data_IF_626405283981
#
_entry.id   IF_626405283981
#
_cell.length_a   1.000
_cell.length_b   1.000
_cell.length_c   1.000
_cell.angle_alpha   90.00
_cell.angle_beta   90.00
_cell.angle_gamma   90.00
#
_symmetry.space_group_name_H-M   'P 1'
#
loop_
_entity.id
_entity.type
_entity.pdbx_description
1 polymer ?
#
# COMPACT_ATOMS: atom_id res chain seq x y z
N UNK A 1 36.19 -3.16 -36.99
CA UNK A 1 34.57 -1.87 -36.35
C UNK A 1 34.46 -2.07 -35.15
N UNK A 2 34.91 -1.40 -34.70
CA UNK A 2 34.76 -1.03 -33.21
C UNK A 2 33.60 -0.83 -32.68
N UNK A 3 32.86 -1.60 -32.23
CA UNK A 3 31.50 -1.26 -31.18
C UNK A 3 31.82 -0.22 -30.08
N UNK A 4 31.59 0.53 -30.67
CA UNK A 4 31.33 1.83 -29.55
C UNK A 4 30.44 1.44 -28.49
N UNK A 5 30.63 1.29 -27.18
CA UNK A 5 30.46 1.13 -26.27
C UNK A 5 29.70 2.29 -25.80
N UNK A 6 28.38 2.80 -26.12
CA UNK A 6 27.50 4.18 -26.00
C UNK A 6 27.63 3.84 -24.24
N UNK A 7 28.24 4.91 -23.35
CA UNK A 7 27.67 5.08 -22.07
C UNK A 7 26.40 5.18 -21.71
N UNK A 8 25.87 3.92 -21.34
CA UNK A 8 24.39 3.99 -20.55
C UNK A 8 23.87 5.48 -20.16
N UNK A 9 22.90 6.01 -20.78
CA UNK A 9 22.99 7.30 -20.12
C UNK A 9 22.14 7.09 -18.56
N UNK A 10 22.53 7.51 -17.52
CA UNK A 10 21.70 7.54 -16.34
C UNK A 10 21.47 9.13 -16.19
N UNK A 11 20.22 9.11 -15.19
CA UNK A 11 19.19 10.15 -15.09
C UNK A 11 20.12 10.49 -13.76
N UNK A 12 20.47 11.55 -13.33
CA UNK A 12 21.32 12.04 -11.84
C UNK A 12 20.10 12.26 -10.69
N UNK A 13 20.09 11.82 -9.81
CA UNK A 13 19.29 12.88 -8.90
C UNK A 13 18.95 14.31 -8.63
N UNK A 14 17.50 14.72 -8.53
CA UNK A 14 17.25 15.82 -8.82
C UNK A 14 17.38 16.74 -7.42
N UNK A 15 16.97 16.23 -6.47
CA UNK A 15 16.61 16.70 -5.01
C UNK A 15 17.43 16.33 -4.08
N UNK A 16 18.54 15.43 -3.53
CA UNK A 16 19.38 14.79 -3.48
C UNK A 16 19.95 16.35 -2.55
N UNK A 17 20.14 16.37 -0.85
CA UNK A 17 20.47 17.54 -0.02
C UNK A 17 19.35 18.75 0.27
N UNK A 18 18.41 18.42 -0.45
CA UNK A 18 16.80 19.81 -0.83
C UNK A 18 15.53 18.43 0.46
N UNK A 19 15.20 17.24 -0.09
CA UNK A 19 14.14 16.82 0.04
C UNK A 19 14.53 15.40 0.70
N UNK A 20 15.62 14.92 0.71
CA UNK A 20 16.56 14.39 1.63
C UNK A 20 17.79 14.17 1.29
N UNK A 21 18.26 13.48 2.48
CA UNK A 21 19.77 13.24 3.12
C UNK A 21 20.97 13.14 1.62
N UNK A 22 21.51 13.92 0.92
CA UNK A 22 22.66 13.41 -0.10
C UNK A 22 23.47 12.71 0.24
N UNK A 23 23.86 12.43 1.76
CA UNK A 23 24.60 11.43 2.36
C UNK A 23 23.96 9.90 2.12
N UNK A 24 24.73 8.93 1.60
CA UNK A 24 24.10 7.56 1.28
C UNK A 24 23.69 6.60 2.63
N UNK A 25 24.80 7.08 4.19
CA UNK A 25 24.18 6.71 5.18
C UNK A 25 23.41 7.59 5.51
N UNK A 26 22.97 8.50 5.84
CA UNK A 26 22.32 9.53 6.26
C UNK A 26 20.72 9.63 5.85
N UNK A 27 20.75 8.78 4.59
CA UNK A 27 19.61 8.58 3.89
C UNK A 27 19.13 6.77 3.79
N UNK A 28 20.36 6.16 3.93
CA UNK A 28 20.00 4.80 5.08
C UNK A 28 19.15 5.05 6.07
N UNK A 29 19.58 6.00 6.92
CA UNK A 29 19.37 5.87 8.32
C UNK A 29 18.01 6.59 8.45
N UNK A 30 18.01 8.21 7.70
CA UNK A 30 16.20 8.43 6.99
C UNK A 30 15.02 7.25 6.96
N UNK A 31 15.69 6.57 6.26
CA UNK A 31 14.17 5.75 5.44
C UNK A 31 14.00 4.42 6.13
N UNK A 32 14.69 3.73 7.15
CA UNK A 32 14.48 3.00 7.98
C UNK A 32 13.86 3.43 9.04
N UNK A 33 14.41 4.55 10.07
CA UNK A 33 13.42 5.56 10.78
C UNK A 33 11.91 5.67 10.32
N UNK A 34 11.75 6.03 9.02
CA UNK A 34 10.21 6.43 8.35
C UNK A 34 9.48 5.16 8.10
N UNK A 35 10.18 3.81 7.76
CA UNK A 35 9.50 2.78 7.82
C UNK A 35 9.71 2.09 8.93
N UNK A 36 10.11 1.99 9.82
CA UNK A 36 10.14 2.01 11.90
C UNK A 36 9.31 2.64 12.34
N UNK A 37 8.78 3.95 11.78
CA UNK A 37 7.68 4.85 12.20
C UNK A 37 6.26 4.35 11.72
N UNK A 38 6.53 3.49 10.29
CA UNK A 38 4.89 3.58 9.51
C UNK A 38 4.09 3.00 10.17
N UNK A 39 2.83 3.26 10.38
CA UNK A 39 2.16 2.29 10.78
C UNK A 39 1.73 1.15 10.41
N UNK A 40 1.40 0.02 10.58
CA UNK A 40 1.33 -1.77 10.23
C UNK A 40 0.38 -1.40 9.04
N UNK A 41 1.27 -2.33 7.90
CA UNK A 41 0.36 -2.04 6.34
C UNK A 41 -0.26 -3.89 6.51
N UNK A 42 -1.27 -4.19 6.83
CA UNK A 42 -1.76 -5.69 6.54
C UNK A 42 -2.26 -5.82 5.47
N UNK A 43 -1.97 -5.54 4.47
CA UNK A 43 -2.49 -4.86 3.11
C UNK A 43 -1.55 -6.15 1.99
N UNK A 44 -2.10 -6.55 0.75
CA UNK A 44 -1.61 -6.89 -0.17
C UNK A 44 -1.51 -6.21 -1.32
N UNK A 45 -1.59 -5.13 -1.12
CA UNK A 45 -1.37 -4.17 -3.07
C UNK A 45 -0.54 -4.35 -3.98
N UNK A 46 -1.43 -4.59 -4.74
CA UNK A 46 -0.87 -4.55 -6.48
C UNK A 46 -0.39 -2.94 -6.54
N UNK A 47 -1.17 -1.89 -6.19
CA UNK A 47 -0.77 -0.41 -6.64
C UNK A 47 -1.33 0.30 -5.29
N UNK A 48 -0.40 1.10 -5.07
CA UNK A 48 -0.11 2.04 -3.72
C UNK A 48 -0.46 3.15 -4.49
N UNK A 49 -1.09 4.62 -3.63
CA UNK A 49 -0.42 5.90 -3.44
C UNK A 49 0.55 6.43 -2.39
N UNK A 50 1.41 6.74 -2.95
CA UNK A 50 2.60 7.15 -2.17
C UNK A 50 2.95 8.97 -2.37
N UNK A 51 2.92 9.62 -1.08
CA UNK A 51 3.17 11.11 -0.94
C UNK A 51 4.90 11.19 -1.28
N UNK A 52 4.90 12.15 -2.06
CA UNK A 52 6.41 12.76 -2.68
C UNK A 52 6.61 13.97 -2.20
N UNK A 53 6.38 14.27 -1.06
CA UNK A 53 7.09 15.69 0.12
C UNK A 53 8.48 15.28 0.56
N UNK A 54 9.41 16.12 1.32
CA UNK A 54 10.69 15.90 1.96
C UNK A 54 10.14 14.86 2.77
N UNK A 55 11.01 14.22 3.04
CA UNK A 55 11.34 12.95 4.04
C UNK A 55 10.64 13.71 5.08
N UNK A 56 10.87 14.07 6.07
CA UNK A 56 10.95 14.85 7.30
C UNK A 56 9.20 15.46 7.38
N UNK A 57 8.78 15.56 6.06
CA UNK A 57 7.09 15.81 6.32
C UNK A 57 6.50 14.46 6.03
N UNK A 58 6.09 13.88 4.83
CA UNK A 58 5.66 11.94 4.27
C UNK A 58 6.32 11.42 4.35
N UNK A 59 7.42 10.99 4.65
CA UNK A 59 8.10 9.94 4.78
C UNK A 59 7.50 8.55 5.49
N UNK A 60 7.27 9.05 6.58
CA UNK A 60 6.22 7.62 7.28
C UNK A 60 4.91 7.27 6.28
N UNK A 61 4.43 8.61 6.39
CA UNK A 61 3.32 7.98 4.92
C UNK A 61 3.84 6.84 3.69
N UNK A 62 4.85 7.60 3.46
CA UNK A 62 5.02 6.69 2.22
C UNK A 62 6.11 5.73 2.69
N UNK A 63 6.30 5.28 3.76
CA UNK A 63 7.01 3.97 4.06
C UNK A 63 5.65 3.57 4.49
N UNK A 64 4.50 3.43 4.83
CA UNK A 64 3.56 2.83 4.82
C UNK A 64 3.14 2.56 4.12
N UNK A 65 2.70 3.36 3.04
CA UNK A 65 2.19 2.86 1.47
C UNK A 65 3.27 1.41 0.83
N UNK A 66 4.19 1.62 0.86
CA UNK A 66 5.20 0.63 0.47
C UNK A 66 5.25 -0.51 0.94
N UNK A 67 5.14 0.08 2.18
CA UNK A 67 4.92 -1.50 3.32
C UNK A 67 3.87 -2.62 3.44
N UNK A 68 2.62 -1.84 1.80
CA UNK A 68 1.15 -2.45 2.02
C UNK A 68 1.78 -3.23 0.58
N UNK A 69 2.65 -3.07 -0.13
CA UNK A 69 3.19 -4.16 -1.71
C UNK A 69 3.01 -5.35 -0.92
N UNK A 70 1.91 -6.46 -2.06
CA UNK A 70 2.29 -7.62 -2.27
C UNK A 70 2.93 -8.12 -2.60
N UNK A 71 4.03 -8.95 -1.57
CA UNK A 71 5.06 -10.33 -1.63
C UNK A 71 6.30 -9.41 -2.56
N UNK A 72 6.90 -8.62 -1.62
CA UNK A 72 7.61 -7.63 -2.24
C UNK A 72 8.98 -8.54 -2.62
N UNK A 73 9.21 -9.97 -1.75
CA UNK A 73 10.71 -10.58 -2.61
C UNK A 73 9.92 -11.48 -3.99
N UNK A 74 9.34 -11.20 -4.37
CA UNK A 74 8.68 -11.48 -5.48
C UNK A 74 8.55 -10.44 -6.45
N UNK A 75 9.31 -8.86 -6.21
CA UNK A 75 9.04 -7.80 -6.98
C UNK A 75 10.00 -7.77 -7.86
N UNK A 76 10.32 -7.57 -8.88
CA UNK A 76 11.49 -7.21 -10.04
C UNK A 76 11.18 -5.96 -10.63
N UNK A 77 10.12 -5.28 -10.59
CA UNK A 77 9.79 -4.11 -11.53
C UNK A 77 8.63 -3.31 -10.53
N UNK A 78 9.25 -1.57 -10.42
CA UNK A 78 8.07 -1.33 -9.83
C UNK A 78 7.87 -0.02 -10.91
N UNK A 79 6.26 0.12 -11.56
CA UNK A 79 6.18 1.70 -12.12
C UNK A 79 5.87 2.40 -11.16
N UNK A 80 6.24 3.60 -11.45
CA UNK A 80 6.24 5.07 -11.02
C UNK A 80 5.51 5.81 -11.67
N UNK A 81 4.00 6.30 -11.13
CA UNK A 81 3.71 7.16 -11.92
C UNK A 81 3.56 8.58 -11.24
N UNK A 82 3.77 10.09 -11.39
CA UNK A 82 4.32 10.93 -10.77
C UNK A 82 3.42 12.08 -11.88
N UNK A 83 3.10 13.13 -10.92
CA UNK A 83 3.23 14.40 -11.74
C UNK A 83 3.89 15.32 -12.16
N UNK A 84 3.67 16.19 -13.29
CA UNK A 84 4.67 17.20 -13.35
C UNK A 84 4.93 18.36 -12.78
N UNK A 85 5.38 19.05 -12.47
CA UNK A 85 5.30 20.62 -11.62
C UNK A 85 6.41 21.46 -11.92
N UNK A 86 7.45 21.41 -12.93
CA UNK A 86 8.05 22.06 -13.52
C UNK A 86 7.67 22.39 -14.82
N UNK A 87 7.47 22.26 -15.89
CA UNK A 87 7.22 22.53 -17.64
C UNK A 87 5.79 21.88 -18.01
N UNK A 88 5.01 22.79 -18.50
CA UNK A 88 3.51 22.47 -18.93
C UNK A 88 4.01 20.60 -19.70
N UNK A 89 3.53 19.89 -19.86
CA UNK A 89 3.31 18.58 -20.48
C UNK A 89 2.07 18.09 -20.30
N UNK A 90 1.31 17.70 -21.93
CA UNK A 90 0.31 17.25 -22.47
C UNK A 90 0.34 15.81 -22.53
N UNK A 91 0.04 14.96 -21.78
CA UNK A 91 -0.21 13.64 -22.09
C UNK A 91 0.83 13.05 -20.66
N UNK A 92 1.66 12.03 -21.66
CA UNK A 92 2.61 11.10 -21.07
C UNK A 92 4.32 11.21 -21.21
N UNK A 93 5.21 11.31 -20.24
CA UNK A 93 6.70 11.82 -20.77
C UNK A 93 7.33 10.59 -20.27
N UNK A 94 8.19 9.57 -21.15
CA UNK A 94 9.16 8.38 -20.59
C UNK A 94 10.67 9.38 -20.52
N UNK A 95 11.41 9.39 -19.45
CA UNK A 95 12.48 9.55 -20.07
C UNK A 95 14.11 9.02 -20.55
N UNK A 96 14.70 9.11 -21.34
CA UNK A 96 15.51 8.37 -22.35
C UNK A 96 16.51 7.65 -22.07
N UNK A 97 17.29 8.16 -20.39
CA UNK A 97 17.77 7.55 -19.68
C UNK A 97 17.59 5.47 -19.60
N UNK A 98 18.98 4.92 -19.33
CA UNK A 98 18.67 3.52 -19.07
C UNK A 98 18.91 3.46 -17.73
N UNK A 99 18.62 3.93 -16.80
CA UNK A 99 18.68 3.96 -15.20
C UNK A 99 18.95 5.17 -14.37
N UNK A 100 18.28 5.15 -13.06
CA UNK A 100 18.47 6.25 -12.20
C UNK A 100 19.43 6.28 -11.35
N UNK A 101 19.84 7.01 -11.15
CA UNK A 101 21.05 7.38 -9.86
C UNK A 101 20.41 8.28 -8.94
N UNK A 102 20.39 7.19 -7.36
CA UNK A 102 19.76 8.35 -6.04
C UNK A 102 21.59 8.15 -5.14
N UNK A 103 21.41 8.51 -4.07
CA UNK A 103 22.40 8.37 -3.25
C UNK A 103 22.76 6.67 -2.89
N UNK A 104 21.45 6.35 -2.86
CA UNK A 104 21.49 4.60 -2.51
C UNK A 104 22.28 3.59 -3.33
N UNK A 105 22.38 4.16 -4.64
CA UNK A 105 23.13 3.69 -6.22
C UNK A 105 22.11 4.07 -7.28
N UNK A 106 22.12 3.08 -8.30
CA UNK A 106 21.69 3.12 -9.78
C UNK A 106 20.12 1.85 -9.36
N UNK A 107 19.23 2.43 -10.02
CA UNK A 107 18.17 1.60 -10.21
C UNK A 107 18.22 1.47 -11.62
N UNK A 108 17.93 0.69 -12.35
CA UNK A 108 17.69 -0.01 -13.84
C UNK A 108 16.24 0.69 -14.28
N UNK A 109 15.88 0.69 -15.29
CA UNK A 109 14.50 1.60 -15.95
C UNK A 109 14.34 -0.32 -17.11
N UNK A 110 13.13 -0.29 -16.81
CA UNK A 110 12.98 -1.66 -17.36
C UNK A 110 12.08 -1.48 -18.73
N UNK A 111 12.86 -1.52 -19.90
CA UNK A 111 13.01 -0.27 -20.78
C UNK A 111 11.95 -1.10 -21.89
N UNK A 112 11.79 -2.92 -21.74
CA UNK A 112 10.73 -3.38 -22.82
C UNK A 112 8.97 -3.41 -21.75
N UNK A 113 9.27 -2.89 -20.88
CA UNK A 113 8.17 -2.12 -20.19
C UNK A 113 7.58 -0.87 -20.63
N UNK A 114 8.68 0.18 -20.66
CA UNK A 114 8.18 1.59 -21.11
C UNK A 114 7.54 1.41 -22.65
N UNK A 115 8.59 0.17 -23.09
CA UNK A 115 8.51 0.82 -24.60
C UNK A 115 7.14 0.20 -25.21
N UNK A 116 6.48 -0.60 -23.94
CA UNK A 116 5.41 -1.31 -24.24
C UNK A 116 3.54 0.37 -24.23
N UNK A 117 4.44 1.06 -23.91
CA UNK A 117 3.25 2.20 -23.77
C UNK A 117 3.59 3.47 -24.69
N UNK A 118 5.07 3.18 -25.32
CA UNK A 118 5.34 4.37 -26.22
C UNK A 118 4.29 4.71 -27.80
N UNK A 119 3.58 3.02 -27.91
CA UNK A 119 2.89 3.51 -29.38
C UNK A 119 1.19 4.10 -28.89
N UNK A 120 1.68 4.30 -28.29
CA UNK A 120 0.19 5.19 -27.45
C UNK A 120 0.19 6.51 -27.57
N UNK A 121 -1.04 7.32 -28.27
CA UNK A 121 -0.93 8.63 -28.69
C UNK A 121 -1.57 9.39 -27.53
N UNK A 122 -0.25 10.41 -27.65
CA UNK A 122 -0.07 11.12 -25.78
C UNK A 122 1.55 11.10 -24.95
N UNK A 123 2.08 9.94 -25.67
CA UNK A 123 3.42 8.93 -25.03
C UNK A 123 4.26 9.79 -25.72
N UNK A 124 4.83 10.63 -25.42
CA UNK A 124 6.69 10.85 -26.11
C UNK A 124 8.11 10.42 -25.08
N UNK A 125 8.85 10.22 -25.97
CA UNK A 125 10.56 10.24 -24.81
C UNK A 125 10.62 11.68 -25.04
N UNK A 126 10.64 12.37 -23.40
CA UNK A 126 11.35 13.87 -23.75
C UNK A 126 11.90 13.68 -22.03
N UNK A 127 13.34 14.63 -21.86
CA UNK A 127 13.66 14.53 -20.78
C UNK A 127 13.91 15.82 -20.16
N UNK A 128 13.02 16.80 -20.61
CA UNK A 128 12.73 18.20 -20.25
C UNK A 128 12.22 18.11 -18.96
N UNK A 129 10.93 17.60 -18.83
CA UNK A 129 9.89 17.56 -18.15
C UNK A 129 10.63 17.08 -16.47
N UNK A 130 11.86 16.17 -17.03
CA UNK A 130 12.23 15.30 -15.27
C UNK A 130 13.32 16.66 -14.78
N UNK A 131 13.42 17.50 -15.49
CA UNK A 131 14.52 18.56 -15.18
C UNK A 131 14.62 18.99 -13.81
N UNK A 132 14.59 18.95 -12.51
CA UNK A 132 14.44 19.42 -11.17
C UNK A 132 12.91 18.34 -10.76
N UNK A 133 12.50 17.77 -11.42
CA UNK A 133 11.36 16.88 -10.64
C UNK A 133 11.74 15.99 -9.53
N UNK A 134 10.73 16.24 -8.85
CA UNK A 134 11.04 14.93 -7.21
C UNK A 134 9.63 14.20 -7.36
N UNK A 135 8.53 14.56 -7.81
CA UNK A 135 7.74 13.42 -7.68
C UNK A 135 7.81 11.74 -7.90
N UNK A 136 8.89 11.44 -9.16
CA UNK A 136 8.86 9.83 -9.09
C UNK A 136 10.61 10.04 -8.40
N UNK A 137 11.09 10.60 -7.87
CA UNK A 137 12.62 10.44 -7.31
C UNK A 137 12.68 9.83 -5.92
N UNK A 138 11.27 10.76 -5.18
CA UNK A 138 10.72 10.70 -3.85
C UNK A 138 10.72 8.97 -3.52
N UNK A 139 9.06 8.95 -4.33
CA UNK A 139 8.86 7.36 -4.05
C UNK A 139 10.32 6.24 -4.35
N UNK A 140 11.45 6.88 -5.07
CA UNK A 140 11.87 5.78 -5.89
C UNK A 140 12.84 5.17 -4.62
N UNK A 141 13.49 6.59 -4.04
CA UNK A 141 14.35 6.26 -2.70
C UNK A 141 14.07 4.86 -1.90
N UNK A 142 12.57 5.27 -1.53
CA UNK A 142 11.95 4.35 -0.34
C UNK A 142 12.21 3.10 -1.01
N UNK A 143 11.77 3.09 -2.26
CA UNK A 143 11.37 1.92 -3.06
C UNK A 143 12.80 0.98 -3.16
N UNK A 144 14.09 1.61 -3.55
CA UNK A 144 15.46 1.03 -3.34
C UNK A 144 15.42 0.58 -2.49
N UNK A 145 15.06 1.43 -1.26
CA UNK A 145 15.79 0.59 0.22
C UNK A 145 15.03 -0.49 0.38
N UNK A 146 13.57 -0.76 0.12
CA UNK A 146 12.71 -1.85 0.41
C UNK A 146 12.96 -2.67 -0.84
N UNK A 147 12.93 -2.66 -1.79
CA UNK A 147 13.49 -3.95 -2.80
C UNK A 147 15.25 -3.09 -3.69
N UNK A 148 15.86 -3.74 -3.15
CA UNK A 148 17.21 -3.26 -3.89
C UNK A 148 17.51 -4.20 -5.31
N UNK A 149 17.69 -3.52 -6.05
CA UNK A 149 17.99 -4.23 -7.20
C UNK A 149 16.86 -3.98 -8.10
N UNK A 150 15.65 -3.51 -8.09
CA UNK A 150 14.57 -3.79 -8.63
C UNK A 150 14.60 -2.85 -10.04
N UNK A 151 14.06 -2.91 -11.05
CA UNK A 151 13.74 -2.72 -12.12
C UNK A 151 12.55 -1.43 -12.00
N UNK A 152 12.58 -0.29 -12.32
CA UNK A 152 11.81 0.84 -12.62
C UNK A 152 11.04 0.91 -13.95
N UNK A 153 9.69 1.61 -13.73
CA UNK A 153 9.35 2.54 -14.83
C UNK A 153 9.15 3.65 -14.72
N UNK A 154 9.95 4.61 -14.86
CA UNK A 154 9.32 6.20 -14.30
C UNK A 154 8.68 6.63 -15.57
N UNK A 155 7.07 7.05 -15.33
CA UNK A 155 6.46 7.36 -16.09
C UNK A 155 5.84 8.92 -15.66
N UNK A 156 6.25 10.05 -15.97
CA UNK A 156 5.72 11.64 -15.69
C UNK A 156 4.72 11.84 -16.37
N UNK A 157 3.13 11.92 -15.39
CA UNK A 157 1.95 12.36 -16.15
C UNK A 157 1.55 13.67 -16.21
N UNK A 158 1.31 14.58 -17.19
CA UNK A 158 0.88 15.80 -17.00
C UNK A 158 -0.59 16.12 -17.25
N UNK A 159 -0.49 17.26 -17.87
CA UNK A 159 -2.70 16.69 -18.36
C UNK A 159 -2.51 15.68 -18.99
N UNK A 160 -3.42 14.75 -19.23
CA UNK A 160 -3.63 13.76 -19.25
C UNK A 160 -4.74 12.83 -19.22
N UNK A 161 -5.92 12.75 -20.36
CA UNK A 161 -6.91 12.28 -20.33
C UNK A 161 -7.10 11.15 -19.57
N UNK A 162 -7.70 10.77 -18.35
CA UNK A 162 -7.99 9.62 -17.53
C UNK A 162 -7.96 8.20 -18.61
N UNK A 163 -8.44 8.26 -19.42
CA UNK A 163 -8.10 7.03 -20.56
C UNK A 163 -7.12 6.61 -21.10
N UNK A 164 -6.08 7.39 -20.89
CA UNK A 164 -4.55 7.31 -21.66
C UNK A 164 -3.63 6.60 -20.75
N UNK A 165 -4.03 7.44 -19.43
CA UNK A 165 -3.30 6.89 -18.62
C UNK A 165 -3.55 5.12 -17.48
N UNK A 166 -4.76 4.95 -17.80
CA UNK A 166 -5.92 3.80 -17.94
C UNK A 166 -4.71 2.54 -18.45
N UNK A 167 -5.18 3.11 -19.94
CA UNK A 167 -4.70 2.03 -21.09
C UNK A 167 -3.01 1.66 -20.70
N UNK A 168 -2.15 2.94 -20.18
CA UNK A 168 -0.57 3.21 -19.91
C UNK A 168 -0.55 2.37 -18.90
N UNK A 169 -1.39 2.25 -17.70
CA UNK A 169 -1.42 1.60 -16.53
C UNK A 169 -1.66 0.38 -16.51
N UNK A 170 -2.88 -0.24 -17.59
CA UNK A 170 -2.98 -1.51 -18.03
C UNK A 170 -2.11 -2.16 -18.87
N UNK A 171 -0.99 -1.26 -19.71
CA UNK A 171 -0.10 -2.16 -20.55
C UNK A 171 1.20 -2.43 -19.59
N UNK A 172 1.34 -2.00 -18.31
CA UNK A 172 2.27 -1.84 -17.62
C UNK A 172 2.11 -2.48 -16.25
N UNK A 173 0.36 -3.25 -16.48
CA UNK A 173 -0.18 -3.84 -15.07
C UNK A 173 0.93 -4.96 -14.72
N UNK A 174 1.63 -5.89 -16.29
CA UNK A 174 2.77 -7.22 -15.45
C UNK A 174 1.55 -8.33 -14.58
N UNK A 175 2.03 -9.09 -13.97
CA UNK A 175 2.31 -10.09 -13.40
C UNK A 175 2.49 -9.49 -11.91
N UNK A 176 2.70 -11.15 -10.48
CA UNK A 176 3.18 -10.65 -9.49
C UNK A 176 3.98 -9.70 -9.24
N UNK A 177 4.74 -10.18 -9.92
CA UNK A 177 6.58 -9.59 -10.18
C UNK A 177 6.42 -7.97 -10.05
N UNK A 178 5.69 -7.29 -10.71
CA UNK A 178 5.33 -6.04 -11.03
C UNK A 178 4.25 -5.00 -10.22
N UNK A 179 4.76 -4.44 -8.92
CA UNK A 179 3.92 -3.26 -8.47
C UNK A 179 4.07 -1.83 -8.96
N UNK A 180 2.24 -1.27 -8.81
CA UNK A 180 2.12 -0.21 -9.04
C UNK A 180 2.62 1.06 -7.96
N UNK A 181 3.21 2.31 -8.42
CA UNK A 181 3.36 3.47 -7.51
C UNK A 181 2.84 4.71 -7.82
N UNK A 182 1.57 5.42 -7.31
CA UNK A 182 1.50 6.31 -8.30
C UNK A 182 1.59 7.20 -7.02
N UNK A 183 2.25 7.96 -7.42
CA UNK A 183 2.98 9.34 -6.76
C UNK A 183 2.28 10.28 -6.50
N UNK A 184 1.64 11.17 -5.41
CA UNK A 184 0.78 12.29 -5.33
C UNK A 184 0.65 12.58 -3.74
N UNK A 185 0.70 14.21 -3.59
CA UNK A 185 0.44 14.39 -2.41
C UNK A 185 -0.89 15.14 -2.31
N UNK A 186 -1.92 15.38 -1.40
CA UNK A 186 -3.44 15.57 -1.08
C UNK A 186 -3.25 17.21 -1.40
N UNK A 187 -4.06 17.77 -0.61
CA UNK A 187 -4.52 19.13 -0.69
C UNK A 187 -3.36 20.27 -0.23
N UNK A 188 -2.96 21.19 -1.48
CA UNK A 188 -1.95 22.58 -0.96
C UNK A 188 -2.54 23.99 -0.62
N UNK A 189 -1.42 24.23 0.23
CA UNK A 189 -1.13 25.99 0.66
C UNK A 189 -2.80 26.11 1.63
N UNK A 190 -3.86 25.38 1.91
CA UNK A 190 -4.57 25.60 2.41
C UNK A 190 -4.37 26.05 3.85
N UNK A 191 -5.21 26.39 4.78
CA UNK A 191 -5.24 26.62 6.63
C UNK A 191 -5.55 25.52 7.03
N UNK A 192 -4.98 24.54 7.90
CA UNK A 192 -4.74 23.46 8.43
C UNK A 192 -6.14 22.64 8.30
N UNK A 193 -7.21 24.04 9.43
CA UNK A 193 -8.94 22.90 9.12
C UNK A 193 -9.05 22.84 7.49
N UNK A 194 -9.18 23.66 6.59
CA UNK A 194 -9.38 23.42 5.41
C UNK A 194 -9.09 22.09 4.59
N UNK A 195 -7.66 22.35 4.73
CA UNK A 195 -6.57 21.13 4.36
C UNK A 195 -7.54 19.78 4.73
N UNK A 196 -7.80 19.65 5.79
CA UNK A 196 -8.33 17.86 6.49
C UNK A 196 -9.37 18.14 6.01
N UNK A 197 -10.54 19.01 5.71
CA UNK A 197 -12.05 19.05 5.47
C UNK A 197 -11.65 18.49 3.78
N UNK A 198 -10.76 18.86 2.98
CA UNK A 198 -10.28 18.50 1.47
C UNK A 198 -9.70 17.17 1.41
N UNK A 199 -8.88 16.87 2.21
CA UNK A 199 -8.09 16.07 2.81
C UNK A 199 -9.11 14.55 2.38
N UNK A 200 -9.88 14.79 3.50
CA UNK A 200 -11.04 13.65 3.92
C UNK A 200 -11.93 13.77 2.86
N UNK A 201 -12.53 14.52 2.33
CA UNK A 201 -13.06 14.30 0.79
C UNK A 201 -12.41 13.77 -0.28
N UNK A 202 -11.68 14.24 -0.73
CA UNK A 202 -10.56 13.57 -1.37
C UNK A 202 -10.22 12.00 -0.91
N UNK A 203 -9.92 11.44 -0.17
CA UNK A 203 -9.71 10.00 0.27
C UNK A 203 -11.06 9.26 0.65
N UNK A 204 -12.53 9.96 0.35
CA UNK A 204 -13.50 9.67 0.80
C UNK A 204 -13.55 9.00 -1.24
N UNK A 205 -13.48 10.06 -2.22
CA UNK A 205 -13.38 9.96 -3.49
C UNK A 205 -12.72 8.99 -4.27
N UNK A 206 -11.73 9.16 -3.37
CA UNK A 206 -10.87 7.68 -3.68
C UNK A 206 -11.26 6.13 -3.49
N UNK A 207 -11.26 6.16 -1.86
CA UNK A 207 -12.27 4.88 -1.22
C UNK A 207 -13.47 4.29 -1.96
N UNK A 208 -13.95 5.24 -2.57
CA UNK A 208 -14.87 4.74 -3.39
C UNK A 208 -15.27 4.99 -4.81
N UNK A 209 -13.85 4.77 -5.69
CA UNK A 209 -13.24 4.61 -7.12
C UNK A 209 -14.08 6.08 -7.75
N UNK A 210 -14.39 7.01 -7.26
CA UNK A 210 -14.68 8.25 -8.09
C UNK A 210 -14.07 9.09 -8.05
N UNK A 211 -13.11 8.71 -9.18
CA UNK A 211 -12.33 8.71 -10.10
C UNK A 211 -12.72 9.87 -11.12
N UNK A 212 -14.22 10.28 -11.56
CA UNK A 212 -14.09 11.29 -12.08
C UNK A 212 -14.48 13.12 -11.58
N UNK A 213 -14.86 13.04 -10.03
CA UNK A 213 -15.11 13.97 -9.43
C UNK A 213 -13.27 13.82 -8.50
N UNK A 214 -12.58 13.70 -8.96
CA UNK A 214 -11.05 14.26 -8.54
C UNK A 214 -10.76 15.08 -9.34
N UNK A 215 -10.23 16.39 -8.86
CA UNK A 215 -9.62 17.48 -8.96
C UNK A 215 -8.43 18.12 -9.44
N UNK A 216 -7.97 19.09 -9.94
CA UNK A 216 -5.96 19.36 -9.62
C UNK A 216 -6.11 20.01 -7.88
N UNK A 217 -7.03 20.52 -7.46
CA UNK A 217 -6.88 21.22 -6.15
C UNK A 217 -7.30 19.91 -4.92
N UNK A 218 -7.24 18.38 -5.38
CA UNK A 218 -7.64 17.86 -4.33
C UNK A 218 -6.25 17.23 -4.52
N UNK A 219 -5.19 16.81 -5.21
CA UNK A 219 -4.40 16.09 -5.29
C UNK A 219 -3.42 16.75 -6.71
N UNK A 220 -1.83 16.45 -5.73
CA UNK A 220 -0.74 17.53 -7.69
C UNK A 220 -0.94 16.05 -8.83
N UNK A 221 -1.24 14.85 -7.94
CA UNK A 221 -1.24 13.73 -8.67
C UNK A 221 -2.40 13.27 -9.58
N UNK A 222 -3.75 14.32 -9.58
CA UNK A 222 -4.72 14.07 -9.57
C UNK A 222 -5.04 13.48 -11.23
N UNK A 223 -4.27 13.56 -12.66
CA UNK A 223 -4.61 12.58 -13.59
C UNK A 223 -3.73 11.36 -13.73
N UNK A 224 -2.80 10.84 -12.36
CA UNK A 224 -2.43 9.79 -12.65
C UNK A 224 -3.51 9.17 -11.98
N UNK A 225 -3.81 9.63 -10.57
CA UNK A 225 -4.77 8.96 -9.80
C UNK A 225 -6.38 9.07 -10.47
N UNK A 226 -6.42 9.51 -11.24
CA UNK A 226 -8.01 9.34 -12.28
C UNK A 226 -7.68 7.63 -13.18
N UNK A 227 -6.65 7.92 -13.71
CA UNK A 227 -6.59 6.67 -14.71
C UNK A 227 -6.14 5.53 -13.13
N UNK A 228 -5.66 5.47 -13.01
CA UNK A 228 -5.54 4.26 -11.78
C UNK A 228 -6.53 3.94 -11.14
N UNK A 229 -7.41 4.73 -10.52
CA UNK A 229 -8.50 4.45 -9.83
C UNK A 229 -9.55 3.82 -11.09
N UNK A 230 -9.41 3.83 -12.47
CA UNK A 230 -10.25 3.38 -13.37
C UNK A 230 -9.59 2.17 -13.24
N UNK A 231 -8.46 1.77 -14.00
CA UNK A 231 -7.92 0.64 -13.75
C UNK A 231 -8.26 -0.16 -12.58
N UNK A 232 -8.22 0.34 -11.48
CA UNK A 232 -8.72 -0.23 -10.13
C UNK A 232 -10.35 -0.58 -9.98
N UNK A 233 -11.12 -0.05 -10.23
CA UNK A 233 -12.58 -0.33 -10.57
C UNK A 233 -13.17 -0.70 -11.97
N UNK A 234 -12.32 -1.27 -13.00
CA UNK A 234 -12.45 -2.47 -13.70
C UNK A 234 -12.03 -3.51 -13.37
N UNK A 235 -10.88 -3.61 -13.11
CA UNK A 235 -10.82 -4.87 -11.83
C UNK A 235 -11.67 -5.17 -10.50
N UNK A 236 -12.18 -4.27 -10.45
CA UNK A 236 -13.09 -4.88 -9.18
C UNK A 236 -12.37 -5.02 -7.90
N UNK A 237 -10.94 -4.00 -7.87
CA UNK A 237 -10.02 -3.68 -6.64
C UNK A 237 -10.73 -3.06 -5.54
N UNK A 238 -10.09 -3.55 -4.22
CA UNK A 238 -10.65 -2.89 -3.45
C UNK A 238 -9.69 -1.33 -2.70
N UNK A 239 -9.95 -0.31 -2.26
CA UNK A 239 -9.40 0.63 -2.14
C UNK A 239 -9.66 0.94 -0.60
N UNK A 240 -8.64 1.00 -0.60
CA UNK A 240 -8.35 1.59 1.55
C UNK A 240 -7.32 2.68 1.63
N UNK A 241 -7.73 3.71 2.66
CA UNK A 241 -7.00 4.75 2.77
C UNK A 241 -6.01 4.17 3.77
N UNK A 242 -5.00 4.12 4.30
CA UNK A 242 -3.97 3.60 5.60
C UNK A 242 -3.70 4.21 6.13
N UNK A 243 -3.08 5.45 5.79
CA UNK A 243 -2.45 6.59 6.53
C UNK A 243 -2.25 8.15 6.40
N UNK A 244 -2.48 8.70 6.88
CA UNK A 244 -2.41 10.30 6.67
C UNK A 244 -1.68 11.12 7.35
N UNK A 245 -1.39 12.14 6.91
CA UNK A 245 -0.99 13.35 7.57
C UNK A 245 -0.91 14.59 6.86
N UNK A 246 -0.28 15.38 8.25
CA UNK A 246 -0.24 16.89 6.92
C UNK A 246 1.00 17.59 7.56
N UNK A 247 1.61 18.77 6.66
CA UNK A 247 2.82 18.94 7.29
C UNK A 247 2.38 20.35 8.14
N UNK A 248 2.04 20.67 8.90
CA UNK A 248 1.94 21.09 9.78
C UNK A 248 1.73 20.10 11.24
N UNK A 249 1.82 19.26 11.39
CA UNK A 249 2.41 18.26 12.20
C UNK A 249 3.99 17.85 12.10
N UNK A 250 4.35 18.08 10.83
CA UNK A 250 6.06 17.76 11.30
C UNK A 250 6.51 19.52 11.15
N UNK A 251 5.64 20.19 11.91
CA UNK A 251 6.10 22.09 12.33
C UNK A 251 5.79 22.70 10.81
N UNK A 252 5.85 22.18 10.47
CA UNK A 252 5.24 23.45 8.86
C UNK A 252 4.18 24.39 9.36
N UNK A 253 4.04 25.81 8.14
CA UNK A 253 3.13 26.78 8.92
C UNK A 253 1.92 26.15 8.90
N UNK A 254 0.87 26.52 9.68
CA UNK A 254 -0.71 25.76 9.78
C UNK A 254 -1.61 27.01 8.79
N UNK A 255 -1.10 27.97 7.87
CA UNK A 255 -1.99 28.60 7.12
C UNK A 255 -1.99 28.26 5.72
N UNK A 256 -0.49 27.79 5.62
CA UNK A 256 -0.25 26.71 3.72
C UNK A 256 0.20 25.13 4.24
N UNK A 257 -0.32 24.54 4.57
CA UNK A 257 -0.61 22.95 4.74
C UNK A 257 -0.73 22.32 3.46
N UNK A 258 0.48 21.11 3.58
CA UNK A 258 0.27 20.58 2.15
C UNK A 258 -0.28 18.67 3.14
N UNK A 259 -1.10 18.31 2.34
CA UNK A 259 -1.73 16.90 2.76
C UNK A 259 -0.68 15.71 2.51
N UNK A 260 -0.90 14.82 3.24
CA UNK A 260 -0.38 13.24 2.61
C UNK A 260 -1.12 12.25 2.89
N UNK A 261 -1.31 11.64 1.63
CA UNK A 261 -2.11 10.03 2.51
C UNK A 261 -1.53 8.76 1.37
N UNK A 262 -1.29 8.20 2.01
CA UNK A 262 -1.36 6.53 1.66
C UNK A 262 -2.51 5.65 1.36
N UNK A 263 -2.58 4.97 0.23
CA UNK A 263 -3.75 4.12 -0.36
C UNK A 263 -2.91 2.86 -0.57
N UNK A 264 -3.94 1.81 -0.26
CA UNK A 264 -3.55 0.28 -1.11
C UNK A 264 -4.80 0.05 -1.97
N UNK A 265 -4.27 -0.83 -3.11
CA UNK A 265 -5.55 -1.13 -3.74
C UNK A 265 -5.45 -2.23 -3.61
N UNK A 266 -5.91 -3.37 -3.55
CA UNK A 266 -5.98 -4.29 -3.45
C UNK A 266 -6.92 -5.52 -4.15
N UNK A 267 -6.43 -6.63 -5.52
CA UNK A 267 -6.77 -7.52 -6.12
C UNK A 267 -8.23 -7.93 -5.23
N UNK A 268 -9.30 -8.43 -6.12
CA UNK A 268 -10.16 -9.18 -4.82
C UNK A 268 -9.88 -10.45 -4.64
N UNK A 269 -8.82 -11.19 -5.18
CA UNK A 269 -8.57 -12.35 -5.16
C UNK A 269 -7.52 -12.04 -3.68
N UNK A 270 -6.33 -10.70 -3.73
CA UNK A 270 -5.76 -11.23 -2.99
C UNK A 270 -6.35 -10.98 -1.38
N UNK A 271 -7.46 -9.62 -1.09
CA UNK A 271 -8.32 -9.43 -0.70
C UNK A 271 -8.88 -10.82 0.29
N UNK A 272 -9.47 -11.62 -0.54
CA UNK A 272 -9.59 -13.21 0.31
C UNK A 272 -8.69 -13.81 0.92
N UNK A 273 -8.86 -14.10 1.77
CA UNK A 273 -7.55 -15.62 2.21
C UNK A 273 -7.59 -16.68 0.91
N UNK A 274 -6.56 -17.60 1.07
CA UNK A 274 -6.99 -18.70 -0.09
C UNK A 274 -7.49 -19.55 0.71
N UNK A 275 -8.68 -20.91 0.16
CA UNK A 275 -9.20 -21.71 0.90
C UNK A 275 -8.26 -22.53 1.58
N UNK A 276 -6.87 -22.80 1.75
CA UNK A 276 -5.72 -23.46 2.65
C UNK A 276 -5.98 -22.76 3.79
N UNK A 277 -5.59 -21.39 3.78
CA UNK A 277 -5.27 -20.32 4.82
C UNK A 277 -6.75 -20.57 5.70
N UNK A 278 -7.94 -20.61 4.97
CA UNK A 278 -9.30 -20.46 5.89
C UNK A 278 -9.59 -21.65 6.39
N UNK A 279 -8.79 -22.88 5.83
CA UNK A 279 -9.72 -24.30 6.10
C UNK A 279 -8.15 -23.92 7.98
N UNK A 280 -7.21 -23.53 7.64
CA UNK A 280 -6.33 -23.75 9.02
C UNK A 280 -6.83 -22.70 9.87
N UNK A 281 -7.63 -21.31 9.30
CA UNK A 281 -8.17 -20.63 10.91
C UNK A 281 -8.96 -21.30 11.69
N UNK A 282 -9.98 -22.37 10.47
CA UNK A 282 -11.13 -23.00 11.32
C UNK A 282 -10.75 -24.16 12.27
N UNK A 283 -9.18 -24.92 11.49
CA UNK A 283 -8.29 -25.65 12.38
C UNK A 283 -8.08 -25.37 13.24
N UNK A 284 -7.89 -24.29 13.07
CA UNK A 284 -6.79 -23.62 14.93
C UNK A 284 -7.92 -23.07 15.48
N UNK A 285 -8.85 -22.48 15.25
CA UNK A 285 -9.84 -22.33 16.48
C UNK A 285 -10.70 -23.58 16.71
N UNK A 286 -10.96 -24.49 15.70
CA UNK A 286 -11.48 -26.06 16.78
C UNK A 286 -10.63 -26.53 17.75
N UNK A 287 -8.95 -26.50 17.18
CA UNK A 287 -7.88 -27.26 17.90
C UNK A 287 -7.44 -26.20 19.66
N UNK A 288 -7.78 -24.48 19.42
CA UNK A 288 -8.21 -23.55 20.61
C UNK A 288 -9.05 -24.44 21.54
N UNK A 289 -9.89 -24.48 20.85
CA UNK A 289 -11.34 -24.56 21.48
C UNK A 289 -10.80 -26.32 22.58
N UNK A 290 -10.74 -27.50 21.79
CA UNK A 290 -10.53 -28.25 22.27
C UNK A 290 -9.32 -27.91 23.07
N UNK A 291 -7.96 -27.51 22.96
CA UNK A 291 -7.11 -27.37 24.17
C UNK A 291 -7.81 -26.19 25.53
N UNK A 292 -8.28 -25.38 25.23
CA UNK A 292 -9.09 -24.80 26.75
C UNK A 292 -10.28 -25.26 27.08
N UNK A 293 -11.00 -26.92 26.94
CA UNK A 293 -11.87 -27.38 27.47
C UNK A 293 -11.02 -28.50 27.75
N UNK A 294 -10.18 -28.52 27.46
CA UNK A 294 -8.56 -29.80 28.59
C UNK A 294 -7.92 -28.66 29.79
N UNK A 295 -8.27 -27.54 29.39
CA UNK A 295 -7.61 -26.68 30.44
C UNK A 295 -8.26 -25.40 30.89
N UNK A 296 -9.31 -26.24 31.24
CA UNK A 296 -10.23 -24.79 31.91
C UNK A 296 -10.55 -23.41 31.57
N UNK A 297 -10.41 -23.25 30.45
CA UNK A 297 -10.61 -21.94 29.39
C UNK A 297 -9.40 -21.46 29.38
N UNK A 298 -8.17 -21.91 29.34
CA UNK A 298 -6.68 -21.24 28.98
C UNK A 298 -6.60 -21.45 27.56
N UNK A 299 -6.14 -20.37 26.94
CA UNK A 299 -5.53 -20.31 25.40
C UNK A 299 -4.56 -20.69 25.22
N UNK A 300 -4.38 -21.81 24.18
CA UNK A 300 -3.53 -22.28 23.76
C UNK A 300 -1.78 -21.22 23.36
N UNK A 301 -0.75 -21.46 24.13
CA UNK A 301 0.31 -20.46 23.19
C UNK A 301 0.38 -20.56 21.70
N UNK A 302 0.14 -19.87 20.80
CA UNK A 302 -0.06 -20.46 18.90
C UNK A 302 1.96 -19.50 18.63
N UNK A 303 2.46 -20.61 18.18
CA UNK A 303 3.82 -19.94 17.66
C UNK A 303 3.41 -20.11 16.30
N UNK A 304 3.89 -18.83 15.97
CA UNK A 304 3.92 -18.87 13.85
C UNK A 304 5.35 -19.05 13.83
N UNK A 305 4.83 -20.73 12.99
CA UNK A 305 6.42 -21.44 12.91
C UNK A 305 6.82 -20.69 11.33
N UNK A 306 7.79 -20.73 10.24
CA UNK A 306 8.40 -20.78 9.42
C UNK A 306 7.14 -20.78 7.86
N UNK A 307 6.53 -22.27 7.69
CA UNK A 307 5.65 -22.46 7.45
C UNK A 307 3.70 -21.81 7.51
N UNK A 308 4.18 -20.26 8.18
CA UNK A 308 2.51 -19.41 8.07
C UNK A 308 2.37 -18.94 7.41
N UNK A 309 1.69 -18.87 6.47
CA UNK A 309 1.84 -17.73 5.13
C UNK A 309 1.59 -16.02 5.90
N UNK A 310 2.07 -15.31 4.98
CA UNK A 310 1.92 -13.87 5.39
C UNK A 310 0.77 -13.28 5.64
N UNK A 311 -0.44 -14.08 5.16
CA UNK A 311 -1.87 -13.80 5.09
C UNK A 311 -2.26 -14.04 6.58
N UNK A 312 -1.55 -15.26 7.44
CA UNK A 312 -2.13 -15.47 8.64
C UNK A 312 -1.25 -14.97 10.04
N UNK A 313 -0.09 -14.45 9.55
CA UNK A 313 1.14 -14.20 10.10
C UNK A 313 0.66 -12.33 10.09
N UNK A 314 0.05 -11.60 9.15
CA UNK A 314 -0.31 -10.21 9.27
C UNK A 314 -1.15 -9.94 10.62
N UNK A 315 -0.96 -8.25 10.69
CA UNK A 315 -2.09 -8.13 11.80
C UNK A 315 -3.61 -8.01 11.13
N UNK A 316 -4.10 -8.52 11.68
CA UNK A 316 -5.88 -8.59 11.32
C UNK A 316 -6.79 -8.43 12.79
N UNK A 317 -8.01 -7.94 12.74
CA UNK A 317 -8.94 -8.34 13.80
C UNK A 317 -9.47 -9.25 12.92
N UNK A 318 -10.34 -10.15 14.44
CA UNK A 318 -11.35 -11.81 13.46
C UNK A 318 -12.50 -11.51 14.65
N UNK A 319 -13.76 -11.60 14.35
CA UNK A 319 -14.66 -12.63 15.31
C UNK A 319 -14.87 -13.68 15.16
N UNK A 320 -14.90 -14.39 16.07
CA UNK A 320 -15.05 -16.23 16.16
C UNK A 320 -16.68 -16.07 16.81
N UNK A 321 -17.67 -16.51 15.62
CA UNK A 321 -18.76 -17.08 16.46
C UNK A 321 -19.23 -18.58 16.33
N UNK A 322 -19.37 -19.12 17.20
CA UNK A 322 -19.78 -20.63 17.68
C UNK A 322 -21.48 -20.55 17.78
N UNK A 323 -21.84 -21.39 17.01
CA UNK A 323 -23.24 -21.83 17.12
C UNK A 323 -23.67 -23.29 17.22
N UNK A 324 -24.59 -23.72 17.86
CA UNK A 324 -25.67 -25.17 18.61
C UNK A 324 -26.57 -24.85 17.42
N UNK A 325 -26.83 -26.03 16.46
CA UNK A 325 -28.42 -26.38 15.80
C UNK A 325 -28.73 -24.80 14.91
N UNK A 326 -27.89 -24.31 14.50
CA UNK A 326 -27.96 -22.96 13.96
C UNK A 326 -28.27 -22.16 14.97
N UNK A 327 -28.13 -22.08 16.25
CA UNK A 327 -28.55 -20.98 17.22
C UNK A 327 -27.22 -20.52 17.74
N UNK A 328 -26.87 -18.94 18.01
CA UNK A 328 -26.05 -19.10 18.55
C UNK A 328 -25.53 -19.42 20.05
N UNK A 329 -24.26 -19.52 20.28
CA UNK A 329 -23.79 -20.34 21.64
C UNK A 329 -22.29 -19.44 21.99
N UNK A 330 -21.82 -18.24 21.09
CA UNK A 330 -20.78 -17.64 21.55
C UNK A 330 -19.96 -17.06 20.59
N UNK A 331 -20.27 -15.64 20.75
CA UNK A 331 -19.50 -14.70 19.78
C UNK A 331 -18.90 -13.66 20.48
N UNK A 332 -17.28 -13.60 20.21
CA UNK A 332 -16.23 -12.86 20.34
C UNK A 332 -15.46 -12.32 19.32
N UNK A 333 -15.18 -11.08 19.65
CA UNK A 333 -13.85 -10.51 18.42
C UNK A 333 -13.48 -9.39 18.81
N UNK A 334 -12.57 -8.59 18.36
CA UNK A 334 -11.93 -7.85 18.73
C UNK A 334 -11.95 -7.02 17.29
N UNK A 335 -12.08 -5.23 17.18
CA UNK A 335 -12.45 -4.62 16.16
C UNK A 335 -11.20 -3.90 15.86
N UNK A 336 -10.00 -3.96 16.57
CA UNK A 336 -8.72 -3.64 16.35
C UNK A 336 -7.86 -4.82 16.19
N UNK A 337 -6.98 -4.65 15.05
CA UNK A 337 -6.27 -5.39 14.49
C UNK A 337 -4.79 -5.23 15.30
N UNK A 338 -4.50 -6.17 16.32
CA UNK A 338 -3.39 -5.87 17.61
C UNK A 338 -2.39 -6.67 17.42
N UNK A 339 -2.75 -8.13 17.10
CA UNK A 339 -2.00 -9.04 17.09
C UNK A 339 -1.87 -10.22 14.79
N UNK A 340 -1.25 -11.12 15.21
CA UNK A 340 -1.63 -11.87 14.14
C UNK A 340 -2.71 -12.58 13.73
N UNK A 341 -3.29 -12.44 12.43
CA UNK A 341 -4.56 -12.77 12.50
C UNK A 341 -4.53 -13.96 12.91
N UNK A 342 -3.74 -15.33 12.96
CA UNK A 342 -3.81 -16.68 13.17
C UNK A 342 -4.10 -16.61 15.03
N UNK A 343 -2.94 -15.69 16.05
CA UNK A 343 -3.01 -15.61 17.24
C UNK A 343 -4.72 -14.99 17.22
N UNK A 344 -5.09 -13.96 16.70
CA UNK A 344 -6.27 -13.34 16.84
C UNK A 344 -7.47 -14.23 16.87
N UNK A 345 -7.37 -14.82 15.50
CA UNK A 345 -8.61 -16.28 15.80
C UNK A 345 -8.24 -16.96 16.75
N UNK A 346 -7.44 -17.29 17.46
CA UNK A 346 -7.21 -18.69 18.19
C UNK A 346 -8.04 -17.80 19.85
N UNK A 347 -7.14 -16.20 20.03
CA UNK A 347 -7.87 -15.65 21.55
C UNK A 347 -9.00 -15.95 21.35
N UNK A 348 -9.92 -15.19 19.84
CA UNK A 348 -11.24 -15.17 20.11
C UNK A 348 -12.04 -16.56 20.21
N UNK A 349 -11.69 -17.54 19.68
CA UNK A 349 -12.16 -18.30 19.79
C UNK A 349 -12.65 -18.91 21.19
N UNK A 350 -11.51 -18.84 21.84
CA UNK A 350 -11.23 -19.44 23.20
C UNK A 350 -12.33 -19.04 24.09
N UNK A 351 -11.72 -16.97 24.00
CA UNK A 351 -12.89 -16.10 24.06
C UNK A 351 -14.59 -16.25 24.16
N UNK A 352 -14.99 -16.83 22.86
CA UNK A 352 -16.18 -17.03 22.82
C UNK A 352 -16.63 -18.43 23.11
N UNK A 353 -16.19 -19.15 23.24
CA UNK A 353 -16.31 -20.95 23.84
C UNK A 353 -16.16 -20.32 25.54
N UNK A 354 -15.56 -19.61 26.02
CA UNK A 354 -15.14 -19.55 27.91
C UNK A 354 -15.54 -18.46 28.20
N UNK A 355 -15.69 -17.11 27.53
CA UNK A 355 -15.71 -15.97 27.72
C UNK A 355 -16.30 -15.04 27.60
N UNK A 356 -17.57 -15.95 26.89
CA UNK A 356 -19.05 -14.30 26.67
C UNK A 356 -19.25 -14.78 27.39
N UNK A 357 -19.98 -13.90 28.53
CA UNK A 357 -20.89 -13.75 29.55
C UNK A 357 -22.33 -13.85 29.46
N UNK A 358 -22.35 -14.30 28.16
CA UNK A 358 -23.98 -14.34 27.59
C UNK A 358 -24.31 -16.02 27.55
N UNK A 359 -23.00 -16.66 27.92
CA UNK A 359 -23.09 -18.45 27.89
C UNK A 359 -22.72 -19.05 28.84
N UNK A 360 -22.86 -20.16 29.39
CA UNK A 360 -21.88 -20.87 30.28
C UNK A 360 -20.63 -21.36 29.51
N UNK A 361 -19.50 -21.45 30.18
CA UNK A 361 -18.39 -22.25 29.08
C UNK A 361 -18.82 -23.57 28.51
N UNK A 362 -18.33 -23.64 27.68
CA UNK A 362 -18.16 -24.93 26.85
C UNK A 362 -17.95 -25.91 27.48
N UNK A 363 -19.03 -26.63 27.44
CA UNK A 363 -18.44 -29.08 27.46
C UNK A 363 -17.44 -29.56 26.43
N UNK A 364 -17.04 -30.18 26.90
CA UNK A 364 -16.01 -31.12 26.04
C UNK A 364 -17.02 -31.79 24.81
N UNK A 365 -18.46 -32.25 25.80
CA UNK A 365 -19.57 -33.14 24.50
C UNK A 365 -19.84 -31.90 23.37
N UNK A 366 -20.21 -30.25 23.94
CA UNK A 366 -20.75 -29.61 22.62
C UNK A 366 -19.58 -29.67 21.40
N UNK A 367 -18.56 -29.80 21.84
CA UNK A 367 -17.68 -28.98 20.78
C UNK A 367 -17.87 -30.17 19.51
N UNK A 368 -17.90 -31.36 19.53
CA UNK A 368 -18.38 -31.97 18.27
C UNK A 368 -19.61 -31.65 17.60
N UNK A 369 -20.95 -30.72 18.24
CA UNK A 369 -22.15 -30.48 17.41
C UNK A 369 -21.93 -28.91 17.28
N UNK A 370 -20.41 -28.49 17.43
CA UNK A 370 -20.43 -26.78 17.10
C UNK A 370 -20.65 -26.34 15.61
N UNK A 371 -21.03 -25.37 15.08
CA UNK A 371 -20.46 -24.56 14.00
C UNK A 371 -19.93 -23.70 13.72
N UNK A 372 -18.68 -23.19 13.67
CA UNK A 372 -17.72 -22.21 14.05
C UNK A 372 -17.66 -21.51 12.70
N UNK A 373 -18.11 -20.39 12.67
CA UNK A 373 -17.88 -18.83 11.69
C UNK A 373 -16.60 -18.06 12.30
N UNK A 374 -15.80 -17.44 11.08
CA UNK A 374 -14.79 -16.60 10.87
C UNK A 374 -15.24 -15.18 10.33
N UNK A 375 -15.47 -14.16 11.35
CA UNK A 375 -15.65 -13.05 10.48
C UNK A 375 -14.27 -11.90 10.88
N UNK A 376 -13.10 -11.76 9.45
CA UNK A 376 -12.49 -10.98 9.40
C UNK A 376 -12.46 -10.07 8.89
N UNK A 377 -12.34 -8.67 10.08
CA UNK A 377 -12.69 -7.40 9.52
C UNK A 377 -11.26 -6.71 8.87
N UNK A 378 -11.98 -5.78 7.47
CA UNK A 378 -11.24 -5.07 6.96
C UNK A 378 -10.49 -3.92 7.77
N UNK A 379 -8.83 -4.14 7.38
CA UNK A 379 -8.38 -3.02 8.78
C UNK A 379 -8.76 -1.65 8.55
N UNK A 380 -9.37 -0.84 9.86
CA UNK A 380 -10.15 0.22 10.50
C UNK A 380 -9.29 0.97 9.26
N UNK A 381 -10.13 1.76 8.64
CA UNK A 381 -9.62 2.84 8.04
C UNK A 381 -9.25 4.15 9.46
N UNK A 382 -8.27 4.58 9.28
CA UNK A 382 -7.93 5.48 10.51
C UNK A 382 -8.87 6.68 10.41
N UNK A 383 -10.05 6.84 11.26
CA UNK A 383 -10.62 8.44 11.20
C UNK A 383 -10.27 9.26 11.29
#
# INVERSE_FOLDING_TARGET
>A
MTASTRALAVHPAQVAGMFYPADPAALSAALDAAFAAAPPAPYRAKMVVVPHAGIDYSGRIAASALSALDAPERLKRVVILGPNHRVALDGIALHPAHAWATPLGVAPVAEDAARAILSLDGVAVDARPFVGEHSLEMPLIFVQRLLPGVEIVPVLVGAAEPALVEEAVERLWGGPETAICVSSDLSHFLSAPAARGRDDATRAKIERGDWSELLPTDACGYSALRGAIRVASARGMRTTGMAFAASDEAGGPRERVVGYGAFAFEEAEAARLPEGDRARLIALAVASLEFAAAHHGEAPAIGLGADVSSALSAQRASFVTLEREARLRGCIGSPAARMALARDVAANAVAAGFGDPRFAPLTQAELAVLTISISILSPAAPF
#
